data_IF_205634092301
#
_entry.id   IF_205634092301
#
_cell.length_a   1.000
_cell.length_b   1.000
_cell.length_c   1.000
_cell.angle_alpha   90.00
_cell.angle_beta   90.00
_cell.angle_gamma   90.00
#
_symmetry.space_group_name_H-M   'P 1'
#
loop_
_entity.id
_entity.type
_entity.pdbx_description
1 polymer ?
#
# COMPACT_ATOMS: atom_id res chain seq x y z
N UNK A 1 31.33 -46.73 -27.25
CA UNK A 1 29.75 -47.61 -27.71
C UNK A 1 29.63 -47.72 -26.66
N UNK A 2 28.24 -47.62 -25.91
CA UNK A 2 28.23 -45.98 -25.04
C UNK A 2 28.38 -45.91 -23.73
N UNK A 3 27.46 -44.57 -23.04
CA UNK A 3 26.59 -43.39 -23.34
C UNK A 3 26.75 -42.31 -22.97
N UNK A 4 26.61 -41.31 -23.73
CA UNK A 4 26.47 -39.74 -23.34
C UNK A 4 24.94 -39.64 -22.82
N UNK A 5 24.84 -38.58 -22.08
CA UNK A 5 24.03 -37.55 -22.25
C UNK A 5 23.05 -37.77 -20.45
N UNK A 6 23.56 -36.78 -19.75
CA UNK A 6 22.43 -35.59 -19.12
C UNK A 6 23.38 -34.58 -18.23
N UNK A 7 23.75 -33.20 -18.94
CA UNK A 7 24.27 -32.29 -18.27
C UNK A 7 24.16 -31.37 -18.74
N UNK A 8 22.65 -31.02 -19.38
CA UNK A 8 21.97 -29.95 -19.90
C UNK A 8 20.89 -30.07 -18.53
N UNK A 9 20.11 -28.77 -17.88
CA UNK A 9 20.10 -27.55 -17.88
C UNK A 9 20.16 -26.99 -16.74
N UNK A 10 21.44 -26.64 -16.11
CA UNK A 10 21.33 -25.78 -15.59
C UNK A 10 20.80 -24.17 -15.99
N UNK A 11 19.68 -24.22 -15.97
CA UNK A 11 18.92 -22.57 -16.82
C UNK A 11 20.25 -21.68 -16.01
N UNK A 12 20.76 -20.90 -17.01
CA UNK A 12 21.22 -19.76 -16.78
C UNK A 12 20.24 -18.50 -16.30
N UNK A 13 20.82 -18.35 -15.11
CA UNK A 13 19.97 -17.03 -14.41
C UNK A 13 20.60 -15.89 -15.59
N UNK A 14 19.24 -15.28 -16.08
CA UNK A 14 19.49 -14.16 -17.10
C UNK A 14 20.01 -12.97 -15.75
N UNK A 15 21.23 -13.10 -16.28
CA UNK A 15 22.12 -11.98 -15.64
C UNK A 15 21.51 -10.71 -15.84
N UNK A 16 20.75 -10.03 -14.76
CA UNK A 16 20.67 -8.57 -15.39
C UNK A 16 22.04 -7.46 -15.77
N UNK A 17 21.97 -7.23 -16.77
CA UNK A 17 22.85 -6.87 -17.30
C UNK A 17 23.45 -5.27 -16.98
N UNK A 18 22.69 -4.87 -15.46
CA UNK A 18 23.24 -3.64 -15.26
C UNK A 18 22.39 -3.88 -13.35
N UNK A 19 23.27 -2.97 -12.74
CA UNK A 19 22.21 -3.07 -11.15
C UNK A 19 21.14 -2.55 -11.26
N UNK A 20 20.25 -2.53 -10.00
CA UNK A 20 19.16 -2.07 -9.67
C UNK A 20 18.98 -0.52 -9.85
N UNK A 21 18.69 0.18 -10.51
CA UNK A 21 18.64 1.48 -9.85
C UNK A 21 18.20 2.24 -9.04
N UNK A 22 18.69 2.76 -7.73
CA UNK A 22 18.16 2.86 -6.67
C UNK A 22 18.02 4.31 -6.42
N UNK A 23 18.41 5.38 -7.23
CA UNK A 23 18.43 6.54 -7.03
C UNK A 23 17.52 6.71 -8.14
N UNK A 24 16.77 8.34 -8.12
CA UNK A 24 16.13 9.23 -8.53
C UNK A 24 16.76 9.70 -10.61
N UNK A 25 18.31 10.03 -9.99
CA UNK A 25 18.93 10.27 -11.16
C UNK A 25 19.21 9.27 -12.04
N UNK A 26 19.48 7.81 -11.37
CA UNK A 26 19.62 6.77 -12.37
C UNK A 26 18.54 6.47 -13.34
N UNK A 27 17.17 6.83 -12.27
CA UNK A 27 15.97 6.01 -12.83
C UNK A 27 15.88 6.91 -14.14
N UNK A 28 16.44 8.24 -14.29
CA UNK A 28 16.11 9.66 -15.23
C UNK A 28 17.10 8.78 -16.27
N UNK A 29 18.59 9.18 -16.18
CA UNK A 29 19.22 9.02 -16.86
C UNK A 29 19.41 7.25 -18.03
N UNK A 30 18.67 6.46 -17.03
CA UNK A 30 18.58 4.80 -18.08
C UNK A 30 17.16 5.08 -19.11
N UNK A 31 16.12 6.01 -18.18
CA UNK A 31 14.88 6.41 -18.68
C UNK A 31 15.31 7.17 -20.13
N UNK A 32 16.12 8.15 -20.29
CA UNK A 32 16.71 8.76 -20.95
C UNK A 32 17.37 8.07 -22.01
N UNK A 33 18.37 7.27 -21.90
CA UNK A 33 19.18 6.40 -22.70
C UNK A 33 18.42 5.58 -23.36
N UNK A 34 17.23 4.94 -22.76
CA UNK A 34 16.52 4.35 -23.91
C UNK A 34 15.65 5.19 -24.76
N UNK A 35 14.81 5.95 -24.16
CA UNK A 35 14.41 7.36 -25.42
C UNK A 35 15.46 7.52 -26.92
N UNK A 36 15.96 7.81 -25.73
CA UNK A 36 17.41 8.66 -26.88
C UNK A 36 17.61 7.54 -27.92
N UNK A 37 18.23 6.23 -27.84
CA UNK A 37 17.94 4.69 -28.72
C UNK A 37 16.67 4.94 -29.73
N UNK A 38 15.92 5.28 -28.94
CA UNK A 38 14.26 5.27 -29.88
C UNK A 38 13.86 6.10 -30.03
N UNK A 39 14.23 7.62 -30.29
CA UNK A 39 14.07 8.78 -31.20
C UNK A 39 14.41 8.88 -32.70
N UNK A 40 13.43 9.26 -33.19
CA UNK A 40 13.48 9.58 -34.93
C UNK A 40 15.20 10.56 -35.02
N UNK A 41 15.41 10.13 -36.57
CA UNK A 41 16.66 10.84 -36.71
C UNK A 41 16.24 12.45 -36.50
N UNK A 42 17.34 13.33 -36.25
CA UNK A 42 17.44 15.08 -36.05
C UNK A 42 16.23 15.40 -34.53
N UNK A 43 16.07 14.30 -33.84
CA UNK A 43 15.35 14.40 -32.71
C UNK A 43 16.21 14.64 -31.55
N UNK A 44 15.79 15.48 -30.53
CA UNK A 44 17.16 15.48 -29.58
C UNK A 44 16.27 15.97 -28.23
N UNK A 45 17.06 15.25 -27.47
CA UNK A 45 16.26 15.66 -25.65
C UNK A 45 17.36 16.24 -24.94
N UNK A 46 17.04 17.08 -23.83
CA UNK A 46 17.80 18.17 -23.43
C UNK A 46 16.92 18.22 -22.02
N UNK A 47 17.94 18.13 -21.03
CA UNK A 47 17.28 17.70 -19.84
C UNK A 47 17.67 19.41 -19.14
N UNK A 48 16.67 19.55 -18.22
CA UNK A 48 16.43 20.79 -17.22
C UNK A 48 17.57 20.75 -16.27
N UNK A 49 17.41 22.06 -15.72
CA UNK A 49 18.45 21.57 -14.30
C UNK A 49 17.77 20.68 -13.08
N UNK A 50 18.86 19.92 -12.38
CA UNK A 50 18.82 19.50 -11.18
C UNK A 50 19.12 20.35 -9.77
N UNK A 51 18.28 19.91 -8.97
CA UNK A 51 18.45 20.60 -7.28
C UNK A 51 19.18 20.12 -7.28
N UNK A 52 20.00 18.97 -6.88
CA UNK A 52 21.59 18.40 -6.93
C UNK A 52 22.17 17.42 -7.86
N UNK A 53 22.87 16.60 -7.23
CA UNK A 53 23.91 15.55 -8.32
C UNK A 53 23.12 14.36 -8.19
N UNK A 54 22.00 14.19 -6.94
CA UNK A 54 21.59 12.78 -7.21
C UNK A 54 19.99 13.05 -7.27
N UNK A 55 19.65 13.98 -7.62
CA UNK A 55 17.94 14.42 -7.83
C UNK A 55 17.98 14.56 -9.45
N UNK A 56 16.91 13.59 -10.55
CA UNK A 56 16.58 14.03 -11.58
C UNK A 56 16.23 15.02 -11.91
N UNK A 57 16.49 15.46 -13.31
CA UNK A 57 16.05 17.18 -13.24
C UNK A 57 14.65 17.18 -13.63
N UNK A 58 13.96 17.75 -13.30
CA UNK A 58 12.69 18.69 -13.55
C UNK A 58 11.86 18.25 -14.61
N UNK A 59 12.88 18.34 -15.90
CA UNK A 59 11.92 18.63 -17.18
C UNK A 59 13.02 18.03 -17.70
N UNK A 60 12.30 17.38 -18.75
CA UNK A 60 12.43 17.00 -20.18
C UNK A 60 12.45 17.58 -21.39
N UNK A 61 13.02 17.98 -22.49
CA UNK A 61 12.79 18.52 -23.33
C UNK A 61 13.11 17.56 -24.81
N UNK A 62 11.79 17.88 -25.36
CA UNK A 62 12.03 17.14 -26.67
C UNK A 62 12.14 17.63 -28.00
N UNK A 63 13.30 18.27 -28.77
CA UNK A 63 13.11 19.10 -29.44
C UNK A 63 13.08 18.37 -31.56
N UNK A 64 12.20 19.11 -31.86
CA UNK A 64 11.82 18.40 -33.30
C UNK A 64 12.71 19.20 -33.97
N UNK A 65 13.26 18.68 -35.51
CA UNK A 65 13.96 18.79 -36.41
C UNK A 65 14.38 20.03 -36.63
N UNK A 66 12.68 21.13 -37.15
CA UNK A 66 12.14 22.03 -37.36
C UNK A 66 12.26 23.44 -36.27
N UNK A 67 13.03 22.95 -35.21
CA UNK A 67 13.36 23.66 -33.78
C UNK A 67 12.04 23.87 -32.82
N UNK A 68 10.94 23.24 -32.78
CA UNK A 68 9.87 23.43 -31.67
C UNK A 68 10.69 22.00 -31.02
N UNK A 69 9.92 22.10 -29.83
CA UNK A 69 10.02 21.84 -28.51
C UNK A 69 8.99 21.40 -27.56
N UNK A 70 8.76 20.12 -27.28
CA UNK A 70 8.14 19.74 -26.19
C UNK A 70 8.85 19.29 -25.08
N UNK A 71 7.95 19.64 -23.83
CA UNK A 71 8.51 19.77 -22.60
C UNK A 71 7.51 19.35 -21.64
N UNK A 72 8.20 18.05 -21.02
CA UNK A 72 7.51 16.86 -19.93
C UNK A 72 8.25 17.22 -18.26
N UNK A 73 7.16 17.21 -17.30
CA UNK A 73 7.49 16.93 -15.93
C UNK A 73 7.83 15.86 -15.56
N UNK A 74 9.52 15.65 -15.31
CA UNK A 74 10.08 14.04 -15.15
C UNK A 74 9.26 13.97 -13.43
N UNK A 75 8.91 12.56 -13.76
CA UNK A 75 8.60 11.79 -12.45
C UNK A 75 9.22 10.38 -11.93
N UNK A 76 10.47 10.81 -11.18
CA UNK A 76 11.05 9.38 -10.64
C UNK A 76 10.03 8.66 -10.08
N UNK A 77 10.39 7.63 -10.15
CA UNK A 77 9.45 6.74 -9.21
C UNK A 77 9.58 4.97 -9.47
N UNK A 78 10.72 4.50 -8.36
CA UNK A 78 11.56 3.34 -8.13
C UNK A 78 10.57 1.98 -8.35
N UNK A 79 8.99 2.30 -7.37
CA UNK A 79 8.02 1.27 -8.14
C UNK A 79 6.94 2.22 -8.31
N UNK A 80 6.32 1.61 -9.36
CA UNK A 80 4.60 2.11 -9.84
C UNK A 80 3.88 1.32 -9.81
N UNK A 81 2.44 1.51 -9.05
CA UNK A 81 1.22 0.25 -8.99
C UNK A 81 0.17 1.35 -9.68
N UNK A 82 -0.46 0.05 -10.13
CA UNK A 82 -1.55 0.97 -10.80
C UNK A 82 -2.49 1.91 -10.86
N UNK A 83 -2.51 2.20 -8.87
CA UNK A 83 -3.33 3.78 -9.09
C UNK A 83 -2.28 4.81 -8.82
N UNK A 84 -0.78 4.74 -9.21
CA UNK A 84 -0.20 5.77 -8.94
C UNK A 84 -0.36 6.36 -10.10
N UNK A 85 -0.60 6.16 -11.72
CA UNK A 85 -1.27 6.58 -12.54
C UNK A 85 -2.24 7.30 -12.60
N UNK A 86 -2.98 7.62 -11.86
CA UNK A 86 -4.01 9.22 -11.43
C UNK A 86 -3.00 10.23 -10.71
N UNK A 87 -2.71 9.43 -9.25
CA UNK A 87 -1.56 10.58 -9.08
C UNK A 87 -0.79 11.40 -9.59
N UNK A 88 0.00 10.81 -10.42
CA UNK A 88 1.16 11.83 -11.64
C UNK A 88 0.03 12.29 -12.45
N UNK A 89 -1.09 12.08 -13.02
CA UNK A 89 -1.68 12.79 -13.46
C UNK A 89 -2.24 14.23 -13.11
N UNK A 90 -2.80 13.85 -12.06
CA UNK A 90 -3.88 15.14 -11.03
C UNK A 90 -2.39 16.09 -10.37
N UNK A 91 -1.04 15.76 -10.11
CA UNK A 91 -0.17 16.48 -9.97
C UNK A 91 0.52 17.70 -10.89
N UNK A 92 -0.01 17.20 -12.07
CA UNK A 92 0.42 18.04 -13.57
C UNK A 92 -0.30 19.15 -13.50
N UNK A 93 0.17 20.44 -13.45
CA UNK A 93 -0.76 21.33 -14.10
C UNK A 93 -1.49 21.46 -15.36
N UNK A 94 -2.90 21.82 -16.05
CA UNK A 94 -3.50 21.50 -16.64
C UNK A 94 -3.25 21.03 -18.33
N UNK A 95 -1.95 22.03 -18.42
CA UNK A 95 -1.50 21.91 -20.30
C UNK A 95 0.04 21.07 -20.15
N UNK A 96 0.22 20.55 -18.64
CA UNK A 96 1.80 20.12 -18.59
C UNK A 96 1.70 18.30 -18.79
N UNK A 97 3.33 18.20 -19.53
CA UNK A 97 2.85 16.68 -20.02
C UNK A 97 3.46 15.76 -18.82
N UNK A 98 3.37 14.93 -18.70
CA UNK A 98 4.01 13.58 -17.65
C UNK A 98 5.69 12.94 -18.18
N UNK A 99 6.87 12.96 -17.85
CA UNK A 99 7.56 11.58 -18.48
C UNK A 99 7.79 10.80 -16.89
N UNK A 100 7.13 9.91 -16.79
CA UNK A 100 7.33 8.41 -15.92
C UNK A 100 8.80 8.29 -16.02
N UNK A 101 9.99 7.98 -15.45
CA UNK A 101 11.05 7.54 -15.24
C UNK A 101 10.81 6.17 -14.07
N UNK A 102 11.37 5.01 -14.27
CA UNK A 102 10.58 4.22 -13.35
C UNK A 102 11.63 3.09 -13.40
N UNK A 103 11.98 1.94 -12.52
CA UNK A 103 12.71 0.44 -12.49
C UNK A 103 11.95 -0.48 -13.48
N UNK A 104 11.20 -0.75 -13.25
CA UNK A 104 10.48 -1.04 -14.24
C UNK A 104 8.66 -1.09 -14.19
N UNK A 105 7.95 -0.65 -15.32
CA UNK A 105 6.51 -0.82 -15.18
C UNK A 105 6.04 -1.88 -15.76
N UNK A 106 4.96 -2.66 -15.29
CA UNK A 106 4.23 -4.04 -15.81
C UNK A 106 3.12 -2.90 -16.90
N UNK A 107 2.90 -4.08 -17.44
CA UNK A 107 1.34 -4.48 -18.46
C UNK A 107 0.32 -3.42 -18.09
N UNK A 108 0.09 -3.94 -17.30
CA UNK A 108 -1.05 -3.31 -16.50
C UNK A 108 -1.00 -1.72 -15.83
N UNK A 109 0.23 -1.38 -15.31
CA UNK A 109 0.94 0.28 -15.23
C UNK A 109 0.99 0.77 -16.83
N UNK A 110 1.52 0.06 -17.64
CA UNK A 110 1.93 0.79 -18.68
C UNK A 110 0.13 1.22 -19.20
N UNK A 111 -0.31 0.28 -19.27
CA UNK A 111 -2.08 0.63 -19.42
C UNK A 111 -2.30 2.05 -19.17
N UNK A 112 -2.51 1.77 -17.85
CA UNK A 112 -3.04 2.51 -16.49
C UNK A 112 -2.45 4.19 -16.99
N UNK A 113 -1.23 4.46 -17.81
CA UNK A 113 -0.37 5.65 -17.87
C UNK A 113 -1.02 6.03 -19.06
N UNK A 114 -0.68 4.91 -19.93
CA UNK A 114 -1.68 5.16 -21.62
C UNK A 114 -2.71 5.66 -21.38
N UNK A 115 -3.34 5.27 -20.70
CA UNK A 115 -5.26 5.87 -20.49
C UNK A 115 -5.13 7.27 -20.08
N UNK A 116 -3.72 8.11 -19.10
CA UNK A 116 -4.01 9.23 -18.69
C UNK A 116 -3.13 10.16 -19.93
N UNK A 117 -2.44 9.34 -20.65
CA UNK A 117 -1.66 10.14 -21.59
C UNK A 117 -0.22 10.38 -21.31
N UNK A 118 0.19 9.56 -20.06
CA UNK A 118 1.25 10.05 -19.25
C UNK A 118 2.36 9.52 -20.21
N UNK A 119 3.44 9.96 -20.86
CA UNK A 119 4.64 9.21 -21.30
C UNK A 119 5.37 8.98 -20.27
N UNK A 120 6.23 7.61 -20.62
CA UNK A 120 7.06 7.21 -19.72
C UNK A 120 8.44 6.41 -20.46
N UNK A 121 9.07 5.90 -19.74
CA UNK A 121 10.37 4.70 -19.82
C UNK A 121 10.91 4.25 -18.58
N UNK A 122 11.28 2.85 -18.98
CA UNK A 122 11.54 2.36 -17.38
C UNK A 122 13.02 1.67 -17.89
N UNK A 123 13.51 1.25 -16.76
CA UNK A 123 15.15 1.17 -17.12
C UNK A 123 15.44 -0.27 -17.63
N UNK A 124 14.47 -0.71 -17.74
CA UNK A 124 14.33 -2.30 -18.47
C UNK A 124 14.28 -2.18 -20.14
N UNK A 125 13.73 -0.66 -20.94
CA UNK A 125 13.46 -0.40 -22.18
C UNK A 125 11.94 -0.04 -22.43
N UNK A 126 11.22 -0.40 -21.82
CA UNK A 126 9.38 0.32 -21.74
C UNK A 126 9.48 1.77 -22.11
N UNK A 127 9.27 1.65 -23.44
CA UNK A 127 8.74 3.66 -23.60
C UNK A 127 8.10 3.75 -24.13
N UNK A 128 7.04 4.69 -24.10
CA UNK A 128 6.07 5.52 -24.38
C UNK A 128 6.46 7.22 -24.63
N UNK A 129 6.77 7.10 -25.45
CA UNK A 129 6.38 9.01 -25.64
C UNK A 129 5.05 10.16 -26.47
N UNK A 130 4.65 10.86 -26.09
CA UNK A 130 3.80 11.49 -27.17
C UNK A 130 3.79 12.73 -26.72
N UNK A 131 3.52 13.87 -27.87
CA UNK A 131 3.42 15.05 -27.93
C UNK A 131 2.49 15.38 -29.16
N UNK A 132 1.76 15.98 -29.01
CA UNK A 132 0.72 16.98 -30.42
C UNK A 132 1.79 17.99 -30.87
N UNK A 133 2.21 18.80 -30.38
CA UNK A 133 3.39 19.80 -30.76
C UNK A 133 4.44 19.74 -30.22
N UNK A 134 5.69 19.68 -30.40
CA UNK A 134 5.70 19.10 -32.15
C UNK A 134 5.07 17.66 -31.96
N UNK A 135 4.74 17.21 -32.90
CA UNK A 135 3.83 16.35 -33.07
C UNK A 135 4.90 14.59 -33.25
N UNK A 136 4.98 14.14 -31.80
CA UNK A 136 5.58 12.75 -31.77
C UNK A 136 5.13 11.91 -31.24
N UNK A 137 5.74 10.51 -31.61
CA UNK A 137 5.08 8.94 -31.13
C UNK A 137 5.97 8.22 -31.60
N UNK A 138 6.59 8.15 -30.21
CA UNK A 138 8.00 7.01 -29.71
C UNK A 138 6.98 6.23 -28.83
N UNK A 139 7.22 4.40 -29.11
CA UNK A 139 7.14 3.13 -28.23
C UNK A 139 8.40 2.45 -28.88
N UNK A 140 8.35 1.75 -27.54
CA UNK A 140 9.74 0.52 -27.78
C UNK A 140 9.21 -0.43 -26.33
N UNK A 141 9.27 -1.21 -26.46
CA UNK A 141 9.52 -2.80 -25.67
C UNK A 141 10.51 -3.08 -25.01
N UNK A 142 10.62 -3.46 -23.94
CA UNK A 142 11.74 -3.44 -23.17
C UNK A 142 11.53 -4.77 -22.12
N UNK A 143 11.87 -5.50 -21.05
CA UNK A 143 11.77 -6.62 -20.58
C UNK A 143 9.88 -6.49 -20.06
N UNK A 144 9.61 -7.57 -19.99
CA UNK A 144 8.20 -8.13 -19.81
C UNK A 144 7.84 -8.46 -18.40
N UNK A 145 9.00 -8.52 -17.39
CA UNK A 145 9.43 -8.89 -16.50
C UNK A 145 10.22 -7.97 -15.93
N UNK A 146 10.29 -7.93 -14.17
CA UNK A 146 10.86 -7.37 -13.56
C UNK A 146 12.82 -7.83 -13.36
N UNK A 147 13.44 -7.74 -14.11
CA UNK A 147 14.52 -8.23 -14.15
C UNK A 147 15.31 -8.13 -12.80
N UNK A 148 15.28 -7.33 -11.95
CA UNK A 148 15.56 -7.13 -10.30
C UNK A 148 14.80 -8.10 -9.32
N UNK A 149 13.87 -8.72 -10.02
CA UNK A 149 13.32 -9.79 -8.83
C UNK A 149 13.51 -10.93 -8.92
N UNK A 150 14.48 -11.17 -7.89
CA UNK A 150 15.19 -12.18 -8.12
C UNK A 150 14.25 -13.59 -8.10
N UNK A 151 14.57 -14.69 -8.35
CA UNK A 151 13.83 -15.91 -8.44
C UNK A 151 13.38 -16.36 -7.30
N UNK A 152 12.53 -15.94 -6.58
CA UNK A 152 11.26 -16.22 -5.56
C UNK A 152 10.80 -17.16 -5.30
N UNK A 153 9.87 -17.65 -4.52
CA UNK A 153 8.45 -18.01 -4.46
C UNK A 153 7.99 -17.04 -4.08
N UNK A 154 6.67 -17.11 -5.27
CA UNK A 154 5.43 -15.97 -4.71
C UNK A 154 5.53 -15.07 -3.86
N UNK A 155 6.04 -13.55 -3.83
CA UNK A 155 5.62 -12.89 -2.74
C UNK A 155 4.48 -13.33 -1.89
N UNK A 156 5.18 -13.81 -0.55
CA UNK A 156 4.13 -14.20 0.42
C UNK A 156 2.74 -13.31 0.69
N UNK A 157 1.61 -13.77 0.87
CA UNK A 157 0.65 -13.62 1.21
C UNK A 157 1.08 -12.25 2.19
N UNK A 158 0.23 -11.60 2.58
CA UNK A 158 0.43 -10.69 4.01
C UNK A 158 -0.94 -11.20 5.10
N UNK A 159 -0.41 -12.12 5.34
CA UNK A 159 -1.20 -13.43 5.98
C UNK A 159 -1.11 -13.46 7.33
N UNK A 160 -2.24 -13.80 8.46
CA UNK A 160 -2.11 -14.34 9.66
C UNK A 160 -1.66 -13.11 10.58
N UNK A 161 -1.20 -13.77 11.95
CA UNK A 161 -0.94 -12.88 12.99
C UNK A 161 0.48 -12.21 12.81
N UNK A 162 1.51 -12.41 12.47
CA UNK A 162 2.47 -11.83 12.40
C UNK A 162 2.56 -10.85 11.40
N UNK A 163 1.93 -11.19 10.35
CA UNK A 163 1.74 -9.94 9.03
C UNK A 163 0.49 -8.86 9.79
N UNK A 164 -0.38 -9.18 10.45
CA UNK A 164 -1.40 -8.25 11.11
C UNK A 164 -0.55 -6.96 12.37
N UNK A 165 0.17 -7.60 12.79
CA UNK A 165 1.37 -6.82 13.83
C UNK A 165 1.83 -6.03 13.40
N UNK A 166 2.42 -6.55 11.69
CA UNK A 166 3.75 -5.55 11.30
C UNK A 166 3.12 -4.60 10.88
N UNK A 167 1.97 -5.07 9.93
CA UNK A 167 1.08 -4.10 9.10
C UNK A 167 0.40 -2.68 9.94
N UNK A 168 -0.12 -3.18 11.28
CA UNK A 168 -0.77 -2.33 12.04
C UNK A 168 0.12 -1.45 12.72
N UNK A 169 1.44 -1.85 13.19
CA UNK A 169 2.73 -1.18 13.20
C UNK A 169 3.31 -0.50 12.64
N UNK A 170 3.28 -0.60 10.92
CA UNK A 170 3.96 0.13 10.24
C UNK A 170 2.63 1.66 9.61
N UNK A 171 1.21 0.89 10.05
CA UNK A 171 0.32 2.09 9.30
C UNK A 171 -0.18 2.87 10.77
N UNK A 172 0.15 2.24 12.06
CA UNK A 172 -0.34 3.34 13.28
C UNK A 172 0.64 4.35 13.14
N UNK A 173 2.14 3.81 12.53
CA UNK A 173 2.80 4.99 12.89
C UNK A 173 3.42 5.76 11.33
N UNK A 174 3.66 7.00 11.77
CA UNK A 174 4.72 7.58 10.69
C UNK A 174 5.92 7.70 10.88
N UNK A 175 7.12 8.13 10.04
CA UNK A 175 8.59 8.19 10.00
C UNK A 175 9.34 7.21 9.74
N UNK A 176 10.47 7.09 10.08
CA UNK A 176 11.47 6.39 9.32
C UNK A 176 11.72 5.28 10.92
N UNK A 177 11.82 4.47 10.28
CA UNK A 177 11.30 3.30 11.37
C UNK A 177 12.49 1.75 10.44
N UNK A 178 13.32 1.75 11.81
CA UNK A 178 14.57 0.44 11.36
C UNK A 178 13.29 -0.87 12.17
N UNK A 179 14.11 -1.97 10.88
CA UNK A 179 13.50 -3.04 11.38
C UNK A 179 13.44 -4.04 12.96
N UNK A 180 14.26 -3.62 13.33
CA UNK A 180 14.87 -4.07 14.99
C UNK A 180 13.37 -2.94 15.82
N UNK A 181 13.59 -1.80 15.52
CA UNK A 181 11.93 -0.85 15.97
C UNK A 181 10.89 -1.36 15.83
N UNK A 182 10.53 -1.92 14.41
CA UNK A 182 9.15 -2.77 13.91
C UNK A 182 8.87 -3.42 14.74
N UNK A 183 9.76 -4.66 15.03
CA UNK A 183 9.97 -6.34 15.81
C UNK A 183 9.65 -5.01 17.21
N UNK A 184 9.97 -4.53 18.38
CA UNK A 184 9.70 -4.14 19.23
C UNK A 184 8.02 -3.54 18.80
N UNK A 185 7.61 -2.79 17.81
CA UNK A 185 6.33 -2.13 18.16
C UNK A 185 5.44 -3.26 17.82
N UNK A 186 5.73 -4.18 16.99
CA UNK A 186 4.75 -5.15 16.36
C UNK A 186 4.43 -5.89 17.84
N UNK A 187 5.87 -6.15 18.17
CA UNK A 187 5.50 -7.67 19.06
C UNK A 187 5.85 -9.19 18.28
N UNK A 188 5.90 -8.93 16.72
CA UNK A 188 6.57 -9.87 16.45
C UNK A 188 7.08 -10.47 16.41
N UNK A 189 7.81 -11.55 15.71
CA UNK A 189 9.10 -12.67 15.96
C UNK A 189 9.96 -11.97 15.05
N UNK A 190 11.63 -12.17 15.17
CA UNK A 190 12.66 -10.72 14.28
C UNK A 190 12.24 -11.96 12.76
N UNK A 191 12.06 -13.09 12.77
CA UNK A 191 12.45 -13.69 11.37
C UNK A 191 11.23 -13.57 10.74
N UNK A 192 9.99 -13.58 11.18
CA UNK A 192 8.59 -13.01 10.86
C UNK A 192 8.38 -11.55 10.59
N UNK A 193 8.97 -10.68 11.45
CA UNK A 193 8.99 -9.11 10.91
C UNK A 193 10.44 -8.99 9.95
N UNK A 194 11.12 -9.54 9.93
CA UNK A 194 12.12 -9.53 8.56
C UNK A 194 11.10 -10.14 6.81
N UNK A 195 10.50 -11.20 6.75
CA UNK A 195 10.13 -12.09 5.54
C UNK A 195 8.55 -11.10 5.51
N UNK A 196 8.08 -10.44 6.55
CA UNK A 196 6.71 -9.08 5.75
C UNK A 196 7.30 -7.91 5.43
N UNK A 197 8.40 -7.62 6.07
CA UNK A 197 9.34 -6.25 5.12
C UNK A 197 9.80 -6.90 3.76
N UNK A 198 10.26 -7.72 3.74
CA UNK A 198 11.15 -8.58 2.29
C UNK A 198 9.36 -8.40 1.25
N UNK A 199 8.51 -8.93 2.11
CA UNK A 199 7.07 -9.32 1.35
C UNK A 199 6.43 -7.70 0.96
N UNK A 200 6.81 -6.71 1.75
CA UNK A 200 6.10 -5.66 1.45
C UNK A 200 6.74 -4.73 0.54
N UNK A 201 8.51 -4.96 0.50
CA UNK A 201 9.67 -4.39 -0.22
C UNK A 201 9.14 -4.84 -1.71
N UNK A 202 9.08 -6.31 -2.09
CA UNK A 202 8.84 -6.88 -3.53
C UNK A 202 7.80 -6.44 -3.65
N UNK A 203 6.72 -5.92 -3.09
CA UNK A 203 5.63 -5.03 -3.92
C UNK A 203 5.09 -3.82 -4.02
N UNK A 204 6.20 -2.98 -3.62
CA UNK A 204 6.78 -1.45 -3.77
C UNK A 204 5.73 -0.71 -2.73
N UNK A 205 4.86 -1.94 -1.52
CA UNK A 205 4.14 -1.37 -0.62
C UNK A 205 5.46 -0.23 0.91
N UNK A 206 6.39 -0.64 0.49
CA UNK A 206 7.51 -0.24 1.30
C UNK A 206 8.81 0.52 0.46
N UNK A 207 9.49 1.35 1.34
CA UNK A 207 10.74 1.63 0.87
C UNK A 207 12.03 1.76 2.24
N UNK A 208 12.90 1.48 1.70
CA UNK A 208 14.22 1.38 2.92
C UNK A 208 15.61 1.36 2.40
N UNK A 209 16.11 1.85 3.00
CA UNK A 209 17.81 2.35 2.64
C UNK A 209 18.13 0.92 3.20
N UNK A 210 19.66 0.65 1.60
CA UNK A 210 20.27 -0.26 1.90
C UNK A 210 20.75 -0.67 3.14
N UNK A 211 20.79 -1.62 4.42
CA UNK A 211 21.09 -2.08 5.74
C UNK A 211 20.46 -0.04 6.33
N UNK A 212 19.66 0.15 6.32
CA UNK A 212 18.96 1.28 6.80
C UNK A 212 17.65 1.28 7.09
N UNK A 213 17.04 2.48 7.58
CA UNK A 213 15.47 2.58 8.21
C UNK A 213 14.71 2.12 7.37
N UNK A 214 13.41 1.92 7.09
CA UNK A 214 12.06 2.08 6.00
C UNK A 214 12.19 3.62 6.09
N UNK A 215 12.15 4.00 5.13
CA UNK A 215 12.13 5.63 4.85
C UNK A 215 10.71 5.74 4.42
N UNK A 216 9.79 4.87 3.93
CA UNK A 216 8.67 5.26 3.19
C UNK A 216 7.57 3.76 3.52
N UNK A 217 6.24 4.21 3.81
CA UNK A 217 5.20 3.15 3.59
C UNK A 217 4.12 3.81 2.96
N UNK A 218 3.78 2.75 2.02
CA UNK A 218 2.52 2.99 0.91
C UNK A 218 1.39 2.10 1.62
N UNK A 219 0.97 3.23 2.66
CA UNK A 219 0.34 2.92 3.87
C UNK A 219 -1.56 2.16 3.26
N UNK A 220 -1.67 3.01 2.66
CA UNK A 220 -2.95 3.50 1.69
C UNK A 220 -3.41 1.47 1.07
N UNK A 221 -2.34 1.80 0.45
CA UNK A 221 -2.58 0.46 -0.74
C UNK A 221 -1.85 -0.89 0.15
N UNK A 222 -0.99 -0.84 1.31
CA UNK A 222 -0.48 -1.80 2.52
C UNK A 222 -2.07 -2.30 2.49
N UNK A 223 -2.59 -1.74 3.18
CA UNK A 223 -3.63 -1.82 4.16
C UNK A 223 -4.52 -2.50 3.17
N UNK A 224 -4.94 -1.81 1.78
CA UNK A 224 -5.88 -2.56 0.81
C UNK A 224 -4.95 -3.54 0.86
N UNK A 225 -4.12 -4.11 0.55
CA UNK A 225 -3.31 -5.29 0.23
C UNK A 225 -3.54 -6.30 1.08
N UNK A 226 -3.61 -6.09 2.74
CA UNK A 226 -4.14 -6.77 3.98
C UNK A 226 -5.60 -6.98 4.28
N UNK A 227 -6.08 -6.08 4.09
CA UNK A 227 -7.59 -6.07 4.54
C UNK A 227 -8.12 -7.48 3.50
N UNK A 228 -7.57 -7.84 2.52
CA UNK A 228 -8.43 -9.70 2.51
C UNK A 228 -7.98 -10.50 3.28
N UNK A 229 -7.06 -10.23 4.47
CA UNK A 229 -6.97 -11.56 5.03
C UNK A 229 -7.03 -11.01 6.51
N UNK A 230 -7.32 -9.71 7.15
CA UNK A 230 -7.60 -9.06 8.15
C UNK A 230 -9.16 -9.52 8.71
N UNK A 231 -9.86 -10.31 7.77
CA UNK A 231 -11.11 -9.87 8.02
C UNK A 231 -11.90 -10.12 9.28
N UNK A 232 -12.84 -9.11 10.05
CA UNK A 232 -13.78 -9.36 11.11
C UNK A 232 -14.67 -10.51 10.54
N UNK A 233 -14.54 -10.93 9.18
CA UNK A 233 -15.64 -11.93 8.59
C UNK A 233 -15.24 -13.48 8.83
N UNK A 234 -14.01 -13.32 8.89
CA UNK A 234 -12.98 -14.77 8.72
C UNK A 234 -13.04 -15.46 10.20
N UNK A 235 -13.53 -14.56 11.18
CA UNK A 235 -12.74 -14.96 12.53
C UNK A 235 -14.24 -15.42 13.12
N UNK A 236 -14.11 -16.50 14.15
CA UNK A 236 -15.16 -17.27 14.38
C UNK A 236 -16.29 -16.61 15.92
N UNK A 237 -17.21 -15.88 15.20
CA UNK A 237 -18.14 -14.68 15.37
C UNK A 237 -19.76 -15.81 16.08
N UNK A 238 -19.94 -15.49 16.80
CA UNK A 238 -21.40 -15.57 17.55
C UNK A 238 -22.42 -14.46 17.27
N UNK A 239 -23.56 -14.46 16.98
CA UNK A 239 -24.81 -13.67 16.58
C UNK A 239 -25.30 -13.31 17.87
N UNK A 240 -25.88 -12.47 18.59
CA UNK A 240 -26.71 -11.99 19.32
C UNK A 240 -27.76 -11.20 19.13
N UNK A 241 -28.83 -11.20 19.75
CA UNK A 241 -29.99 -10.35 19.79
C UNK A 241 -30.38 -9.37 20.72
N UNK A 242 -29.96 -7.83 20.36
CA UNK A 242 -30.72 -6.86 21.42
C UNK A 242 -31.77 -5.92 21.01
N UNK A 243 -32.90 -6.24 21.85
CA UNK A 243 -34.02 -5.88 21.70
C UNK A 243 -34.45 -4.28 21.27
N UNK A 244 -33.55 -3.56 22.33
CA UNK A 244 -33.21 -2.41 22.46
C UNK A 244 -32.99 -1.63 21.57
N UNK A 245 -31.78 -1.72 20.26
CA UNK A 245 -31.06 -1.74 19.38
C UNK A 245 -29.69 -1.19 19.57
N UNK A 246 -29.26 -0.31 18.71
CA UNK A 246 -27.66 -0.68 18.65
C UNK A 246 -27.28 0.69 19.59
N UNK A 247 -27.93 1.20 20.21
CA UNK A 247 -27.48 2.43 20.66
C UNK A 247 -28.06 2.16 22.49
N UNK A 248 -28.80 1.20 22.90
CA UNK A 248 -29.44 1.31 23.85
C UNK A 248 -27.70 -0.30 24.10
N UNK A 249 -27.74 -0.87 23.73
CA UNK A 249 -26.89 -1.84 23.58
C UNK A 249 -24.90 -1.38 23.62
N UNK A 250 -25.04 -0.19 22.86
CA UNK A 250 -23.27 0.78 23.43
C UNK A 250 -23.77 1.27 24.60
N UNK A 251 -25.03 1.92 25.15
CA UNK A 251 -24.86 2.94 26.15
C UNK A 251 -24.71 1.71 27.85
N UNK A 252 -24.92 0.06 27.04
CA UNK A 252 -24.77 -0.86 28.06
C UNK A 252 -22.98 -1.75 27.83
N UNK A 253 -23.04 -1.41 26.77
CA UNK A 253 -21.24 -1.67 26.37
C UNK A 253 -20.14 -0.58 27.23
N UNK A 254 -20.86 0.62 27.39
CA UNK A 254 -20.02 1.66 28.38
C UNK A 254 -20.06 1.13 29.51
N UNK A 255 -20.68 0.97 30.21
CA UNK A 255 -20.62 -0.24 32.01
C UNK A 255 -19.82 -1.19 32.17
N UNK A 256 -19.20 -1.91 31.08
CA UNK A 256 -18.67 -2.80 31.20
C UNK A 256 -17.43 -2.98 31.57
N UNK A 257 -16.67 -3.03 32.71
CA UNK A 257 -15.32 -3.62 33.16
C UNK A 257 -14.84 -4.54 33.44
N UNK A 258 -13.62 -5.09 32.79
CA UNK A 258 -12.90 -5.66 33.14
C UNK A 258 -12.90 -6.97 32.06
N UNK A 259 -13.52 -6.72 31.11
CA UNK A 259 -13.33 -7.57 29.69
C UNK A 259 -12.32 -6.86 28.95
N UNK A 260 -11.49 -7.54 27.73
CA UNK A 260 -10.84 -7.19 26.97
C UNK A 260 -11.58 -7.21 25.53
N UNK A 261 -12.27 -5.84 25.27
CA UNK A 261 -12.97 -6.01 24.02
C UNK A 261 -12.25 -4.93 23.16
N UNK A 262 -13.49 -4.94 21.76
CA UNK A 262 -13.21 -3.57 20.70
C UNK A 262 -13.76 -3.60 19.97
N UNK A 263 -14.99 -2.61 19.69
CA UNK A 263 -15.73 -2.42 18.63
C UNK A 263 -15.19 -1.61 17.19
N UNK A 264 -15.39 -2.61 16.43
CA UNK A 264 -15.14 -2.35 15.22
C UNK A 264 -16.20 -2.34 13.86
N UNK A 265 -15.88 -1.89 12.62
CA UNK A 265 -17.01 -1.94 11.29
C UNK A 265 -17.75 -0.26 11.69
N UNK A 266 -18.50 -0.29 11.26
CA UNK A 266 -19.18 1.20 10.96
C UNK A 266 -19.60 1.79 12.19
N UNK A 267 -19.59 1.68 13.74
CA UNK A 267 -19.69 2.35 14.90
C UNK A 267 -18.37 2.59 15.48
N UNK A 268 -17.02 1.65 14.87
CA UNK A 268 -15.58 2.42 15.38
C UNK A 268 -15.45 3.37 14.13
N UNK A 269 -15.64 3.84 12.60
CA UNK A 269 -15.65 4.42 11.79
C UNK A 269 -16.63 5.62 12.17
N UNK A 270 -17.79 5.74 12.30
CA UNK A 270 -18.60 6.51 13.16
C UNK A 270 -17.83 7.50 13.94
N UNK A 271 -16.86 7.11 15.00
CA UNK A 271 -16.44 8.28 15.68
C UNK A 271 -15.03 8.59 15.28
N UNK A 272 -14.98 8.60 13.74
CA UNK A 272 -14.14 9.67 12.89
C UNK A 272 -14.84 10.66 11.85
N UNK A 273 -15.54 9.86 10.86
CA UNK A 273 -16.42 10.12 10.08
C UNK A 273 -17.44 9.47 10.27
N UNK A 274 -18.75 10.25 10.25
CA UNK A 274 -20.01 9.78 9.65
C UNK A 274 -20.69 9.65 8.20
N UNK A 275 -20.69 7.83 8.36
CA UNK A 275 -21.19 7.50 6.31
C UNK A 275 -22.54 6.98 6.70
N UNK A 276 -23.59 6.32 7.13
CA UNK A 276 -24.66 6.09 7.93
C UNK A 276 -24.97 5.27 8.99
N UNK A 277 -25.96 6.01 9.56
CA UNK A 277 -26.38 4.95 10.47
C UNK A 277 -26.14 3.16 10.69
N UNK A 278 -25.46 3.14 12.07
CA UNK A 278 -24.94 1.65 12.48
C UNK A 278 -26.60 0.38 12.80
N UNK A 279 -26.57 -0.25 11.85
CA UNK A 279 -27.50 -1.33 12.24
C UNK A 279 -27.49 -2.49 13.15
N UNK A 280 -26.07 -3.02 13.13
CA UNK A 280 -25.56 -3.71 13.82
C UNK A 280 -23.92 -3.62 14.44
N UNK A 281 -24.08 -3.97 15.72
CA UNK A 281 -22.44 -3.85 16.42
C UNK A 281 -21.69 -5.24 16.04
N UNK A 282 -20.26 -4.74 15.98
CA UNK A 282 -19.55 -5.77 15.15
C UNK A 282 -18.23 -5.68 16.58
N UNK A 283 -17.78 -6.80 17.20
CA UNK A 283 -17.42 -6.66 18.40
C UNK A 283 -15.86 -7.81 18.37
N UNK A 284 -14.32 -7.11 18.44
CA UNK A 284 -13.54 -8.17 18.76
C UNK A 284 -13.69 -8.39 20.51
N UNK A 285 -13.10 -9.66 20.90
CA UNK A 285 -13.34 -10.05 22.21
C UNK A 285 -12.37 -11.08 22.46
N UNK A 286 -11.95 -11.14 23.70
CA UNK A 286 -10.61 -11.64 23.89
C UNK A 286 -11.46 -13.11 25.00
N UNK A 287 -12.52 -12.81 25.36
CA UNK A 287 -13.16 -13.87 25.59
C UNK A 287 -15.51 -13.60 25.90
N UNK A 288 -15.16 -13.90 24.37
CA UNK A 288 -16.48 -13.49 24.04
C UNK A 288 -17.91 -14.06 24.92
N UNK A 289 -17.58 -15.22 25.11
CA UNK A 289 -19.10 -15.95 26.14
C UNK A 289 -18.84 -15.25 27.71
N UNK A 290 -17.69 -14.63 27.76
CA UNK A 290 -17.73 -14.16 28.86
C UNK A 290 -18.70 -12.69 28.97
N UNK A 291 -18.15 -11.84 27.97
CA UNK A 291 -18.61 -10.56 27.61
C UNK A 291 -20.19 -10.37 26.89
N UNK A 292 -20.60 -11.37 26.41
CA UNK A 292 -21.86 -12.19 26.34
C UNK A 292 -22.62 -12.12 27.88
N UNK A 293 -22.34 -12.90 28.65
CA UNK A 293 -22.94 -12.94 29.50
C UNK A 293 -23.13 -12.03 30.47
N UNK A 294 -21.85 -11.12 30.51
CA UNK A 294 -21.89 -9.72 31.40
C UNK A 294 -22.61 -8.71 30.71
N UNK A 295 -23.26 -8.80 29.63
CA UNK A 295 -24.15 -8.09 28.72
C UNK A 295 -25.23 -8.50 28.93
N UNK A 296 -25.83 -9.78 29.23
CA UNK A 296 -27.03 -10.05 29.34
C UNK A 296 -27.61 -11.25 27.74
N UNK A 297 -26.51 -10.72 27.13
CA UNK A 297 -27.04 -11.56 25.48
C UNK A 297 -26.81 -12.92 25.49
N UNK A 298 -27.97 -13.41 24.31
CA UNK A 298 -28.25 -14.36 23.96
C UNK A 298 -28.45 -15.30 22.84
N UNK A 299 -27.68 -16.19 22.64
CA UNK A 299 -26.80 -16.38 21.30
C UNK A 299 -28.21 -16.34 20.10
N UNK A 300 -28.51 -16.17 19.16
CA UNK A 300 -29.28 -16.31 18.09
C UNK A 300 -28.78 -17.01 16.41
N UNK A 301 -29.57 -17.63 15.75
CA UNK A 301 -29.21 -18.68 14.98
C UNK A 301 -29.08 -17.24 13.43
N UNK A 302 -30.31 -16.37 13.38
CA UNK A 302 -30.13 -15.74 12.36
C UNK A 302 -31.11 -14.51 13.39
N UNK A 303 -31.00 -12.49 12.41
CA UNK A 303 -31.48 -11.78 12.74
C UNK A 303 -30.30 -11.04 13.86
N UNK A 304 -28.92 -11.20 13.92
CA UNK A 304 -28.26 -10.92 14.69
C UNK A 304 -28.00 -9.66 14.70
N UNK A 305 -27.93 -8.66 15.82
CA UNK A 305 -27.59 -7.41 15.64
C UNK A 305 -26.18 -6.60 16.43
N UNK A 306 -25.97 -7.55 17.41
CA UNK A 306 -24.29 -7.50 17.67
C UNK A 306 -23.73 -9.12 17.53
N UNK A 307 -22.26 -8.78 17.16
CA UNK A 307 -21.74 -9.43 16.26
C UNK A 307 -20.48 -9.59 17.55
N UNK A 308 -19.95 -11.09 17.44
CA UNK A 308 -19.15 -10.63 18.60
C UNK A 308 -17.72 -11.75 18.40
N UNK A 309 -17.02 -11.39 18.05
CA UNK A 309 -16.10 -12.38 17.19
C UNK A 309 -15.03 -12.43 18.20
N UNK A 310 -13.62 -13.86 17.97
CA UNK A 310 -12.94 -14.33 18.78
C UNK A 310 -11.68 -13.79 17.47
N UNK A 311 -10.70 -12.55 17.94
CA UNK A 311 -10.05 -12.35 16.88
C UNK A 311 -8.89 -13.60 16.45
N UNK A 312 -8.45 -13.70 15.37
CA UNK A 312 -7.61 -14.78 15.19
C UNK A 312 -5.89 -13.55 15.29
N UNK A 313 -5.75 -12.67 15.69
CA UNK A 313 -4.34 -11.87 15.62
C UNK A 313 -4.63 -11.02 17.02
N UNK A 314 -4.28 -10.70 18.37
CA UNK A 314 -4.14 -9.45 18.95
C UNK A 314 -4.14 -8.02 18.59
N UNK A 315 -3.43 -8.29 17.37
CA UNK A 315 -2.90 -6.88 16.84
C UNK A 315 -4.57 -5.80 17.02
N UNK A 316 -5.62 -6.37 16.76
CA UNK A 316 -7.12 -5.60 17.15
C UNK A 316 -7.21 -5.11 18.01
N UNK A 317 -6.94 -5.64 19.75
CA UNK A 317 -7.02 -4.55 20.50
C UNK A 317 -5.41 -3.74 20.74
N UNK A 318 -4.31 -3.48 20.05
CA UNK A 318 -3.33 -2.46 19.63
C UNK A 318 -3.96 -0.96 19.37
N UNK A 319 -3.16 -0.25 20.47
CA UNK A 319 -3.66 1.40 19.75
C UNK A 319 -5.36 1.94 19.82
N UNK A 320 -6.29 0.39 20.75
CA UNK A 320 -7.76 1.38 21.06
C UNK A 320 -7.82 2.50 21.03
N UNK A 321 -9.11 3.06 20.86
CA UNK A 321 -9.35 4.06 21.33
C UNK A 321 -10.48 4.36 22.35
N UNK A 322 -10.69 4.73 23.14
CA UNK A 322 -11.69 4.89 24.25
C UNK A 322 -12.75 6.53 23.63
N UNK A 323 -14.30 5.94 23.23
CA UNK A 323 -14.77 7.13 23.50
C UNK A 323 -15.89 6.79 24.05
N UNK A 324 -16.61 7.65 24.47
CA UNK A 324 -18.24 7.48 25.57
C UNK A 324 -17.79 6.33 26.20
N UNK A 325 -16.65 6.15 26.42
CA UNK A 325 -16.60 4.79 27.60
C UNK A 325 -16.58 3.31 26.74
N UNK A 326 -16.62 3.19 25.43
CA UNK A 326 -16.64 2.49 24.62
C UNK A 326 -15.04 2.23 24.45
N UNK A 327 -14.52 0.99 24.18
CA UNK A 327 -13.13 0.37 23.44
C UNK A 327 -13.78 0.47 21.83
N UNK A 328 -12.69 1.18 21.22
CA UNK A 328 -12.97 1.44 19.82
C UNK A 328 -11.29 0.49 18.77
N UNK A 329 -11.62 -0.23 17.98
CA UNK A 329 -10.43 -0.79 17.58
C UNK A 329 -9.85 0.76 16.83
N UNK A 330 -8.50 0.61 16.33
CA UNK A 330 -7.55 1.94 15.68
C UNK A 330 -7.98 2.00 14.16
N UNK A 331 -8.22 3.09 13.66
CA UNK A 331 -8.72 3.27 12.41
C UNK A 331 -8.38 2.52 11.17
N UNK A 332 -7.07 1.94 11.54
CA UNK A 332 -6.01 1.25 10.57
C UNK A 332 -7.04 -0.29 10.81
N UNK A 333 -7.36 -0.81 11.89
CA UNK A 333 -8.45 -2.02 11.47
C UNK A 333 -9.91 -1.68 10.98
N UNK A 334 -10.55 -0.66 11.61
CA UNK A 334 -11.43 -0.29 10.88
C UNK A 334 -11.77 -0.12 9.60
N UNK A 335 -10.81 0.60 9.18
CA UNK A 335 -11.07 0.46 7.35
C UNK A 335 -10.95 -1.07 6.82
N UNK A 336 -9.94 -1.63 7.40
CA UNK A 336 -9.70 -3.19 6.64
C UNK A 336 -10.93 -4.36 7.39
N UNK A 337 -11.50 -3.90 8.04
CA UNK A 337 -12.63 -4.62 8.58
C UNK A 337 -13.99 -4.25 7.55
N UNK A 338 -13.81 -3.22 7.73
CA UNK A 338 -14.80 -2.78 6.44
C UNK A 338 -14.85 -2.89 5.33
N UNK A 339 -13.73 -2.71 4.31
CA UNK A 339 -13.47 -3.30 3.50
C UNK A 339 -13.33 -4.38 3.10
N UNK A 340 -13.53 -5.66 3.98
CA UNK A 340 -13.87 -6.90 3.40
C UNK A 340 -15.13 -7.02 4.12
N UNK A 341 -15.72 -6.03 4.34
CA UNK A 341 -16.98 -6.51 5.08
C UNK A 341 -18.20 -6.41 3.70
N UNK A 342 -19.78 -6.56 3.80
CA UNK A 342 -20.28 -6.63 3.16
C UNK A 342 -21.31 -5.43 2.37
N UNK A 343 -22.06 -5.14 1.80
CA UNK A 343 -23.24 -4.49 1.65
C UNK A 343 -22.64 -3.15 1.09
N UNK A 344 -22.42 -2.37 2.49
CA UNK A 344 -22.35 -0.64 2.39
C UNK A 344 -20.69 -0.73 2.82
N UNK A 345 -19.86 -1.85 3.26
CA UNK A 345 -18.98 -1.06 4.52
C UNK A 345 -17.80 -0.89 3.31
N UNK A 346 -17.92 -2.02 1.74
CA UNK A 346 -16.68 -1.18 1.06
C UNK A 346 -16.42 0.44 0.96
N UNK A 347 -17.95 0.85 0.32
CA UNK A 347 -18.23 2.28 0.17
C UNK A 347 -17.16 3.45 1.68
N UNK A 348 -18.22 2.92 2.98
CA UNK A 348 -17.94 3.17 3.96
C UNK A 348 -16.33 3.00 4.55
N UNK A 349 -15.41 2.30 4.20
CA UNK A 349 -14.20 2.04 3.77
C UNK A 349 -13.22 3.35 3.14
N UNK A 350 -13.84 3.02 2.13
CA UNK A 350 -13.21 4.43 1.28
C UNK A 350 -13.45 5.81 1.58
N UNK A 351 -15.19 6.21 2.68
CA UNK A 351 -14.74 7.41 2.97
C UNK A 351 -13.86 7.38 4.13
N UNK A 352 -13.98 6.23 5.04
CA UNK A 352 -12.72 6.61 6.08
C UNK A 352 -11.30 6.43 5.66
N UNK A 353 -11.10 6.21 4.64
CA UNK A 353 -9.81 6.54 4.05
C UNK A 353 -9.24 7.72 3.75
N UNK A 354 -10.15 8.47 2.97
CA UNK A 354 -10.34 10.04 2.24
C UNK A 354 -10.02 10.85 4.12
N UNK A 355 -10.67 10.45 5.28
CA UNK A 355 -10.81 10.91 6.83
C UNK A 355 -9.31 10.51 6.59
N UNK A 356 -8.87 9.37 6.87
CA UNK A 356 -7.46 8.55 7.53
C UNK A 356 -6.41 9.96 6.68
N UNK A 357 -6.48 10.05 5.04
CA UNK A 357 -5.69 10.52 4.65
C UNK A 357 -5.28 12.16 4.87
N UNK A 358 -6.58 12.44 5.04
CA UNK A 358 -6.40 14.20 5.52
C UNK A 358 -5.86 14.50 6.85
N UNK A 359 -6.40 13.53 7.48
CA UNK A 359 -6.03 13.53 8.98
C UNK A 359 -4.95 12.82 9.72
N UNK A 360 -3.75 12.30 8.94
CA UNK A 360 -2.72 11.73 8.70
C UNK A 360 -1.89 11.91 10.49
N UNK A 361 -1.70 13.22 10.76
CA UNK A 361 -1.27 13.23 11.73
C UNK A 361 -2.16 12.94 12.98
N UNK A 362 -3.32 12.48 13.25
CA UNK A 362 -4.20 12.83 14.55
C UNK A 362 -4.24 11.26 14.31
N UNK A 363 -4.03 9.98 13.93
CA UNK A 363 -4.03 9.14 13.68
C UNK A 363 -2.80 8.13 14.12
N UNK A 364 -1.98 8.65 13.48
CA UNK A 364 -0.79 8.12 13.06
C UNK A 364 0.22 8.87 14.26
N UNK A 365 0.95 8.17 14.82
CA UNK A 365 1.97 8.56 15.85
C UNK A 365 3.33 8.83 14.98
N UNK A 366 3.37 10.28 15.07
CA UNK A 366 4.97 9.87 14.90
C UNK A 366 5.97 9.62 15.60
N UNK A 367 6.79 8.72 15.12
CA UNK A 367 8.01 8.29 15.12
C UNK A 367 9.46 9.49 15.77
N UNK A 368 10.31 9.57 16.80
CA UNK A 368 11.51 10.13 16.44
C UNK A 368 12.28 9.93 15.85
N UNK A 369 13.09 10.37 15.19
CA UNK A 369 14.38 9.90 14.69
C UNK A 369 14.91 8.89 15.25
N UNK A 370 15.18 7.87 14.39
CA UNK A 370 15.71 6.52 14.51
C UNK A 370 17.09 6.66 15.06
N UNK A 371 17.10 6.54 16.30
CA UNK A 371 18.63 6.81 17.08
C UNK A 371 19.49 5.65 16.39
N UNK A 372 20.88 6.00 15.33
CA UNK A 372 21.67 5.37 14.78
C UNK A 372 22.84 4.56 16.15
N UNK A 373 22.58 3.77 16.10
CA UNK A 373 23.62 2.83 17.12
C UNK A 373 24.43 2.41 16.77
#
# INVERSE_FOLDING_TARGET
MPNQENAEFAGSEPKVPFPKPERDIDLYRRAIATLQAALPHGWTLTSGKSRSLADAPERLLVGAPNGEVASFSVIPARGVLAGDAARFADGLSGSDRGFVCARYLSEPVRRQLDARGLSYADATGNTSLAADRPAIWVRDRGADADPWRGPGRPAAQLTGDPAARVVRALADHSGQLTVPELVRLSGASTGATYRVVETLEERDLLERLPRGPITSVRWQQMLRAWSSDSSFKDCPTVGYFSPEGVQSFVAKLAKVSGHLYAVTGSLAAAAFVEYAPAHQVQIYADHGEALAGALELRPVDQGANVLVATPRSAAVFERTLFRDNVRLVAPAQAFADLLAGTGRHPQEAEHLLDWMTENAPEWRTALGAPTVT
#
